data_IF_330248040177
#
_entry.id   IF_330248040177
#
_cell.length_a   1.000
_cell.length_b   1.000
_cell.length_c   1.000
_cell.angle_alpha   90.00
_cell.angle_beta   90.00
_cell.angle_gamma   90.00
#
_symmetry.space_group_name_H-M   'P 1'
#
loop_
_entity.id
_entity.type
_entity.pdbx_description
1 polymer ?
#
# COMPACT_ATOMS: atom_id res chain seq x y z
N UNK A 1 -4.23 1.69 -0.70
CA UNK A 1 -3.91 2.91 -0.29
C UNK A 1 -4.96 2.69 0.96
N UNK A 2 -6.14 1.53 0.92
CA UNK A 2 -6.22 1.19 2.56
C UNK A 2 -5.39 1.24 3.25
N UNK A 3 -4.97 -0.03 3.19
CA UNK A 3 -3.69 -0.70 4.21
C UNK A 3 -2.43 0.56 4.40
N UNK A 4 -1.89 1.84 3.86
CA UNK A 4 -1.85 3.16 4.29
C UNK A 4 -2.21 3.65 4.92
N UNK A 5 -3.23 3.70 5.14
CA UNK A 5 -4.05 4.81 6.19
C UNK A 5 -4.88 3.74 7.26
N UNK A 6 -4.51 2.61 6.90
CA UNK A 6 -4.81 1.50 8.42
C UNK A 6 -3.80 1.71 9.29
N UNK A 7 -2.76 1.75 8.52
CA UNK A 7 -1.74 1.50 8.98
C UNK A 7 -1.75 2.27 10.21
N UNK A 8 -1.78 3.31 10.74
CA UNK A 8 -2.95 4.58 11.34
C UNK A 8 -3.23 3.94 12.51
N UNK A 9 -4.07 2.90 12.40
CA UNK A 9 -5.13 2.06 13.33
C UNK A 9 -3.80 0.94 13.96
N UNK A 10 -3.00 0.32 12.71
CA UNK A 10 -2.16 -0.76 13.22
C UNK A 10 -1.12 -0.09 14.22
N UNK A 11 -0.87 1.36 13.67
CA UNK A 11 0.17 1.99 14.99
C UNK A 11 0.14 1.92 16.35
N UNK A 12 -0.85 1.90 16.69
CA UNK A 12 -0.99 1.22 18.87
C UNK A 12 -0.33 -0.31 18.96
N UNK A 13 -0.70 -0.81 17.67
CA UNK A 13 -1.48 -2.06 17.83
C UNK A 13 0.13 -2.82 17.78
N UNK A 14 1.28 -2.36 16.97
CA UNK A 14 2.44 -2.76 16.24
C UNK A 14 3.34 -2.51 17.84
N UNK A 15 3.01 -0.88 18.11
CA UNK A 15 3.80 -0.76 19.20
C UNK A 15 3.65 -1.59 20.90
N UNK A 16 2.47 -2.12 20.60
CA UNK A 16 1.74 -2.93 22.00
C UNK A 16 2.69 -4.75 21.60
N UNK A 17 2.91 -4.87 20.29
CA UNK A 17 3.17 -6.40 20.62
C UNK A 17 4.51 -6.28 20.04
N UNK A 18 5.68 -4.79 19.29
CA UNK A 18 6.46 -5.27 19.86
C UNK A 18 7.45 -4.46 20.48
N UNK A 19 6.34 -3.76 21.72
CA UNK A 19 7.14 -3.21 22.82
C UNK A 19 8.12 -1.67 22.09
N UNK A 20 8.28 -1.31 21.24
CA UNK A 20 8.76 -0.84 20.37
C UNK A 20 8.50 0.52 20.63
N UNK A 21 9.61 1.85 20.48
CA UNK A 21 9.55 2.81 20.71
C UNK A 21 8.40 3.58 19.55
N UNK A 22 7.56 4.42 19.91
CA UNK A 22 6.46 5.44 19.59
C UNK A 22 7.11 5.98 17.54
N UNK A 23 8.28 6.66 18.10
CA UNK A 23 9.24 6.64 17.24
C UNK A 23 9.68 6.16 15.97
N UNK A 24 10.18 4.52 16.25
CA UNK A 24 10.63 3.53 15.42
C UNK A 24 8.98 3.40 14.52
N UNK A 25 8.01 3.06 14.81
CA UNK A 25 6.92 2.73 14.12
C UNK A 25 6.63 4.02 13.55
N UNK A 26 6.55 5.16 13.71
CA UNK A 26 6.50 6.33 12.63
C UNK A 26 7.96 6.10 11.55
N UNK A 27 8.72 6.24 11.85
CA UNK A 27 9.48 5.99 10.80
C UNK A 27 9.20 4.92 9.61
N UNK A 28 8.13 3.63 9.95
CA UNK A 28 8.05 2.24 8.95
C UNK A 28 6.59 3.45 7.98
N UNK A 29 5.55 3.90 8.38
CA UNK A 29 4.78 4.75 7.84
C UNK A 29 5.56 6.09 7.05
N UNK A 30 6.47 6.93 7.70
CA UNK A 30 7.28 7.64 6.34
C UNK A 30 8.24 7.33 5.31
N UNK A 31 8.56 6.44 5.78
CA UNK A 31 9.52 4.93 4.65
C UNK A 31 8.52 4.80 3.59
N UNK A 32 7.39 4.21 4.15
CA UNK A 32 6.38 3.48 2.95
C UNK A 32 6.45 4.80 2.31
N UNK A 33 5.76 5.98 2.82
CA UNK A 33 5.19 7.16 1.91
C UNK A 33 6.25 7.84 0.95
N UNK A 34 7.67 8.21 1.55
CA UNK A 34 9.09 8.05 0.49
C UNK A 34 8.92 7.76 -0.28
N UNK A 35 8.94 6.08 -0.38
CA UNK A 35 9.29 4.91 -1.46
C UNK A 35 8.54 4.90 -2.44
N UNK A 36 7.12 5.14 -1.80
CA UNK A 36 5.85 5.70 -2.63
C UNK A 36 5.96 6.59 -3.65
N UNK A 37 6.43 7.72 -3.52
CA UNK A 37 6.95 9.02 -3.95
C UNK A 37 8.32 9.17 -4.89
N UNK A 38 9.16 8.19 -4.19
CA UNK A 38 10.25 8.04 -5.16
C UNK A 38 10.47 7.33 -6.19
N UNK A 39 9.77 5.76 -5.99
CA UNK A 39 9.19 4.93 -7.21
C UNK A 39 8.07 5.42 -8.34
N UNK A 40 7.63 6.71 -8.02
CA UNK A 40 6.52 7.02 -8.59
C UNK A 40 6.85 7.31 -10.19
N UNK A 41 8.00 7.95 -10.21
CA UNK A 41 8.59 8.04 -11.85
C UNK A 41 8.85 7.18 -12.02
N UNK A 42 9.44 5.70 -11.54
CA UNK A 42 10.54 4.93 -11.84
C UNK A 42 9.20 3.94 -12.43
N UNK A 43 8.44 3.71 -11.54
CA UNK A 43 6.92 2.87 -11.85
C UNK A 43 5.76 3.51 -13.36
N UNK A 44 6.56 4.67 -13.56
CA UNK A 44 5.85 5.36 -14.82
C UNK A 44 6.31 4.93 -16.05
N UNK A 45 7.93 4.91 -15.87
CA UNK A 45 9.08 4.44 -17.05
C UNK A 45 8.56 2.70 -17.00
N UNK A 46 8.86 2.30 -15.89
CA UNK A 46 8.10 0.85 -15.97
C UNK A 46 6.63 0.32 -16.53
N UNK A 47 6.15 1.15 -16.62
CA UNK A 47 4.59 0.94 -17.28
C UNK A 47 4.44 1.09 -18.56
N UNK A 48 5.20 2.02 -18.89
CA UNK A 48 6.13 2.37 -20.60
C UNK A 48 6.43 1.28 -21.08
N UNK A 49 7.23 0.47 -20.08
CA UNK A 49 8.27 -0.36 -20.97
C UNK A 49 7.19 -2.02 -20.70
N UNK A 50 6.16 -2.15 -19.94
CA UNK A 50 5.87 -3.09 -19.46
C UNK A 50 4.43 -3.13 -19.72
N UNK A 51 3.52 -3.82 -20.54
CA UNK A 51 2.42 -3.76 -20.21
C UNK A 51 1.44 -3.76 -19.01
N UNK A 52 0.28 -2.75 -19.23
CA UNK A 52 -0.12 -1.82 -17.99
C UNK A 52 -0.64 -3.36 -17.23
N UNK A 53 -1.15 -4.11 -17.75
CA UNK A 53 -1.64 -5.22 -17.36
C UNK A 53 -0.33 -6.27 -16.00
N UNK A 54 0.13 -6.57 -16.71
CA UNK A 54 1.86 -7.09 -16.10
C UNK A 54 2.26 -6.61 -14.83
N UNK A 55 2.15 -5.24 -15.32
CA UNK A 55 2.72 -4.46 -13.85
C UNK A 55 2.04 -4.40 -12.75
N UNK A 56 0.53 -4.14 -13.26
CA UNK A 56 -0.47 -4.20 -11.77
C UNK A 56 -0.53 -5.79 -11.32
N UNK A 57 -0.50 -7.00 -11.97
CA UNK A 57 -0.55 -8.15 -11.08
C UNK A 57 0.53 -8.46 -10.59
N UNK A 58 2.10 -8.19 -11.12
CA UNK A 58 3.10 -8.47 -10.15
C UNK A 58 3.13 -7.45 -9.30
N UNK A 59 2.98 -6.15 -9.07
CA UNK A 59 2.96 -5.18 -8.34
C UNK A 59 2.26 -5.61 -6.88
N UNK A 60 1.05 -6.21 -7.64
CA UNK A 60 -0.42 -6.74 -6.41
C UNK A 60 0.29 -8.19 -6.33
N UNK A 61 0.69 -8.80 -6.65
CA UNK A 61 1.49 -9.83 -5.71
C UNK A 61 2.40 -9.85 -5.38
N UNK A 62 3.34 -8.91 -5.45
CA UNK A 62 4.24 -8.28 -4.09
C UNK A 62 3.79 -7.59 -2.85
N UNK A 63 3.13 -6.90 -3.13
CA UNK A 63 1.99 -6.37 -2.26
C UNK A 63 1.33 -7.09 -1.28
N UNK A 64 0.77 -8.29 -1.95
CA UNK A 64 0.35 -9.12 -0.80
C UNK A 64 0.99 -10.29 -0.31
N UNK A 65 2.42 -10.43 -1.01
CA UNK A 65 3.13 -11.26 -0.68
C UNK A 65 4.63 -10.19 0.52
N UNK A 66 3.92 -9.39 0.66
CA UNK A 66 5.32 -8.14 0.97
C UNK A 66 4.11 -8.21 2.58
N UNK A 67 2.56 -7.99 2.89
CA UNK A 67 1.99 -8.05 3.96
C UNK A 67 1.90 -9.54 4.31
N UNK A 68 1.83 -10.10 3.36
CA UNK A 68 1.93 -11.94 3.93
C UNK A 68 3.26 -11.84 4.82
N UNK A 69 4.52 -11.54 4.79
CA UNK A 69 5.91 -11.66 5.23
C UNK A 69 6.10 -10.47 6.18
N UNK A 70 5.43 -9.67 6.11
CA UNK A 70 5.06 -8.70 7.44
C UNK A 70 4.78 -9.07 8.26
N UNK A 71 3.46 -10.22 8.38
CA UNK A 71 2.94 -11.09 9.53
C UNK A 71 3.90 -11.85 10.01
N UNK A 72 4.46 -12.54 9.30
CA UNK A 72 5.24 -12.99 9.70
C UNK A 72 6.89 -12.79 10.27
N UNK A 73 6.69 -11.52 10.52
CA UNK A 73 8.10 -10.75 10.70
C UNK A 73 8.47 -10.79 12.41
N UNK A 74 9.49 -11.53 13.06
CA UNK A 74 9.34 -11.22 14.23
C UNK A 74 10.31 -10.50 15.23
N UNK A 75 11.00 -9.47 13.63
CA UNK A 75 11.79 -8.16 13.98
C UNK A 75 11.34 -6.93 13.05
N UNK A 76 11.14 -5.71 14.27
CA UNK A 76 11.02 -4.40 13.68
C UNK A 76 12.07 -3.99 12.42
N UNK A 77 12.76 -4.98 12.28
CA UNK A 77 13.83 -4.45 11.17
C UNK A 77 13.48 -4.93 9.77
N UNK A 78 12.86 -6.22 10.03
CA UNK A 78 12.57 -7.10 8.85
C UNK A 78 11.20 -6.57 8.28
N UNK A 79 10.07 -5.86 8.92
CA UNK A 79 9.39 -5.39 9.10
C UNK A 79 9.26 -3.94 7.99
N UNK A 80 10.41 -3.01 8.58
CA UNK A 80 10.98 -1.74 7.84
C UNK A 80 11.04 -2.39 6.42
N UNK A 81 11.29 -3.29 5.84
CA UNK A 81 12.45 -3.82 4.54
C UNK A 81 11.12 -4.38 4.21
N UNK A 82 10.26 -5.52 4.37
CA UNK A 82 8.87 -6.09 3.72
C UNK A 82 7.89 -4.56 3.54
N UNK A 83 7.45 -4.30 5.12
CA UNK A 83 6.50 -2.99 4.71
C UNK A 83 7.04 -1.76 4.49
N UNK A 84 8.06 -0.95 4.33
CA UNK A 84 8.67 -0.37 3.62
C UNK A 84 8.99 -0.23 2.34
N UNK A 85 9.44 -1.59 2.15
CA UNK A 85 10.17 -1.32 0.71
C UNK A 85 9.29 -2.23 0.13
N UNK A 86 9.17 -3.45 0.18
CA UNK A 86 8.40 -4.08 -0.14
C UNK A 86 7.20 -3.97 -1.03
N UNK A 87 6.16 -3.55 0.19
CA UNK A 87 4.72 -3.01 0.00
C UNK A 87 4.61 -1.58 -0.90
N UNK A 88 5.45 -0.55 -0.06
CA UNK A 88 5.85 0.34 -0.47
C UNK A 88 5.83 0.40 -2.12
N UNK A 89 6.71 -0.26 -2.75
CA UNK A 89 7.17 -0.56 -4.37
C UNK A 89 6.08 -1.08 -4.82
N UNK A 90 5.67 -1.94 -4.58
CA UNK A 90 4.43 -2.94 -5.06
C UNK A 90 3.38 -1.71 -5.49
N UNK A 91 2.78 -1.31 -4.04
CA UNK A 91 1.70 0.38 -3.64
C UNK A 91 1.66 1.27 -5.00
N UNK A 92 3.35 1.46 -5.07
CA UNK A 92 3.75 2.43 -6.09
C UNK A 92 3.13 1.99 -7.49
N UNK A 93 3.58 1.16 -7.97
CA UNK A 93 3.36 0.41 -9.44
C UNK A 93 2.33 -0.05 -9.66
N UNK A 94 1.02 -0.32 -8.59
CA UNK A 94 -0.08 -0.76 -9.23
C UNK A 94 -0.80 0.96 -8.72
N UNK A 95 -0.41 1.22 -8.45
CA UNK A 95 -1.23 3.15 -8.22
C UNK A 95 -1.11 3.54 -9.94
N UNK A 96 0.57 3.73 -10.36
CA UNK A 96 0.94 4.55 -11.63
C UNK A 96 0.15 3.48 -12.93
N UNK A 97 0.53 2.17 -12.55
CA UNK A 97 -0.44 1.55 -13.87
C UNK A 97 -1.86 1.63 -13.86
N UNK A 98 -2.65 1.78 -12.69
CA UNK A 98 -4.25 1.61 -12.77
C UNK A 98 -4.70 3.34 -13.32
N UNK A 99 -3.86 4.38 -13.33
CA UNK A 99 -3.74 6.00 -13.64
C UNK A 99 -3.52 5.70 -14.92
N UNK A 100 -2.37 5.01 -15.51
CA UNK A 100 -1.84 5.04 -17.16
C UNK A 100 -3.25 4.48 -17.79
N UNK A 101 -3.49 3.24 -17.13
CA UNK A 101 -4.66 2.49 -17.59
C UNK A 101 -6.09 2.68 -17.82
N UNK A 102 -6.46 3.57 -17.18
CA UNK A 102 -7.69 5.11 -17.03
C UNK A 102 -7.42 6.01 -18.09
N UNK A 103 -5.96 6.51 -18.03
CA UNK A 103 -5.62 7.93 -18.71
C UNK A 103 -5.46 7.47 -20.39
N UNK A 104 -5.14 6.05 -21.02
CA UNK A 104 -5.19 5.27 -21.96
C UNK A 104 -6.68 5.09 -22.62
N UNK A 105 -7.38 4.46 -21.63
CA UNK A 105 -8.75 4.03 -22.04
C UNK A 105 -9.93 5.19 -21.68
N UNK A 106 -9.95 6.27 -21.52
CA UNK A 106 -11.05 7.34 -21.26
C UNK A 106 -10.55 8.35 -21.52
N UNK A 107 -10.28 9.07 -22.91
CA UNK A 107 -10.08 9.98 -23.52
C UNK A 107 -10.92 11.33 -23.37
N UNK A 108 -12.02 11.00 -23.46
CA UNK A 108 -13.26 11.98 -23.30
C UNK A 108 -13.70 12.12 -22.03
N UNK A 109 -13.43 11.54 -20.56
CA UNK A 109 -14.13 11.81 -19.45
C UNK A 109 -13.69 11.07 -18.36
N UNK A 110 -11.73 11.25 -18.85
CA UNK A 110 -10.85 11.36 -17.79
C UNK A 110 -10.76 11.63 -16.25
N UNK A 111 -11.50 12.98 -15.63
CA UNK A 111 -11.74 12.95 -14.39
C UNK A 111 -13.36 12.35 -14.25
N UNK A 112 -13.86 11.96 -14.88
CA UNK A 112 -14.52 10.75 -13.63
C UNK A 112 -14.43 9.53 -13.70
N UNK A 113 -13.58 8.84 -14.31
CA UNK A 113 -13.04 7.60 -14.16
C UNK A 113 -11.85 7.45 -13.38
N UNK A 114 -11.06 8.55 -13.08
CA UNK A 114 -10.59 9.49 -12.22
C UNK A 114 -11.22 9.19 -10.45
N UNK A 115 -12.26 10.17 -10.80
CA UNK A 115 -13.34 9.71 -9.64
C UNK A 115 -13.63 8.63 -9.15
N UNK A 116 -14.15 7.61 -10.02
CA UNK A 116 -14.43 6.24 -9.38
C UNK A 116 -13.17 5.68 -9.08
N UNK A 117 -11.70 6.19 -9.34
CA UNK A 117 -10.75 4.88 -8.84
C UNK A 117 -10.65 6.05 -7.42
N UNK A 118 -10.75 6.79 -7.26
CA UNK A 118 -10.48 7.61 -6.09
C UNK A 118 -11.79 7.11 -5.35
N UNK A 119 -12.83 7.03 -5.57
CA UNK A 119 -13.95 6.73 -4.64
C UNK A 119 -13.50 5.55 -4.11
N UNK A 120 -13.53 4.19 -5.11
CA UNK A 120 -12.92 3.32 -3.99
C UNK A 120 -11.67 3.30 -3.20
N UNK A 121 -10.86 3.89 -3.12
CA UNK A 121 -10.04 4.24 -2.10
C UNK A 121 -10.74 4.35 -0.48
N UNK A 122 -11.64 5.81 -0.72
CA UNK A 122 -12.38 5.79 0.35
C UNK A 122 -13.69 4.51 0.92
N UNK A 123 -14.11 3.66 0.25
CA UNK A 123 -14.41 2.61 0.05
C UNK A 123 -13.44 1.36 0.83
N UNK A 124 -12.40 1.29 0.28
CA UNK A 124 -11.91 -0.12 0.44
C UNK A 124 -10.89 0.76 2.08
N UNK A 125 -10.73 1.92 2.78
CA UNK A 125 -10.44 2.34 4.25
C UNK A 125 -11.85 1.80 4.83
N UNK A 126 -12.95 2.17 4.30
CA UNK A 126 -14.48 2.07 4.80
C UNK A 126 -14.41 0.64 5.31
N UNK A 127 -14.19 -0.64 4.60
CA UNK A 127 -14.25 -1.49 4.91
C UNK A 127 -13.02 -2.16 5.77
N UNK A 128 -11.68 -2.27 5.21
CA UNK A 128 -10.51 -2.05 5.78
C UNK A 128 -10.88 -1.72 7.37
N UNK A 129 -11.09 -0.36 7.72
CA UNK A 129 -10.83 0.09 9.35
C UNK A 129 -11.83 -1.11 10.23
N UNK A 130 -13.03 -1.41 10.04
CA UNK A 130 -13.85 -2.24 10.85
C UNK A 130 -13.68 -3.65 11.04
N UNK A 131 -12.63 -3.87 9.88
CA UNK A 131 -12.25 -5.70 9.68
C UNK A 131 -11.24 -5.63 10.17
N UNK A 132 -9.87 -4.36 10.46
CA UNK A 132 -8.66 -4.50 11.45
C UNK A 132 -9.44 -4.65 12.75
N UNK A 133 -10.46 -3.60 13.36
CA UNK A 133 -10.41 -3.92 14.46
C UNK A 133 -11.21 -5.26 15.18
N UNK A 134 -12.11 -5.70 14.01
CA UNK A 134 -12.71 -6.80 14.52
C UNK A 134 -11.67 -8.30 14.86
N UNK A 135 -10.58 -8.26 13.66
CA UNK A 135 -9.66 -8.72 13.73
C UNK A 135 -8.42 -8.68 15.70
N UNK A 136 -8.53 -7.16 15.54
CA UNK A 136 -8.01 -6.73 16.77
C UNK A 136 -8.65 -7.36 18.00
N UNK A 137 -9.68 -6.87 18.30
CA UNK A 137 -11.10 -7.46 19.09
C UNK A 137 -10.41 -9.56 19.23
N UNK A 138 -10.63 -9.94 18.14
CA UNK A 138 -10.68 -11.31 18.56
C UNK A 138 -8.65 -12.06 19.25
N UNK A 139 -8.05 -10.99 19.02
CA UNK A 139 -6.04 -11.43 19.48
C UNK A 139 -5.70 -10.59 20.24
N UNK A 140 -6.75 -9.70 21.03
CA UNK A 140 -6.87 -8.98 22.48
C UNK A 140 -7.40 -10.09 23.60
#
# INVERSE_FOLDING_TARGET
MGILHSFGVLFPVIIRSFNSSRQETAWIGSLAGSLVFFASPVAGRLSEKFSCRCVTMIGTVCSVVGLVSASFAKSIIVYYFTYGLMFGFGASCVRTSSFLVVAKYFHKRRPFATGILTSGNGIGLFVLAPLTQALLDNFV
#
